data_IF_680053971970
#
_entry.id   IF_680053971970
#
_cell.length_a   1.000
_cell.length_b   1.000
_cell.length_c   1.000
_cell.angle_alpha   90.00
_cell.angle_beta   90.00
_cell.angle_gamma   90.00
#
_symmetry.space_group_name_H-M   'P 1'
#
loop_
_entity.id
_entity.type
_entity.pdbx_description
1 polymer ?
#
# COMPACT_ATOMS: atom_id res chain seq x y z
N UNK A 1 -19.15 -7.04 -7.40
CA UNK A 1 -17.89 -7.85 -6.74
C UNK A 1 -16.86 -7.10 -7.87
N UNK A 2 -16.10 -6.22 -6.80
CA UNK A 2 -14.81 -5.66 -8.11
C UNK A 2 -14.21 -6.07 -8.24
N UNK A 3 -13.42 -6.68 -9.20
CA UNK A 3 -12.50 -7.68 -9.53
C UNK A 3 -10.70 -6.49 -9.73
N UNK A 4 -9.83 -7.82 -9.43
CA UNK A 4 -8.44 -6.93 -9.58
C UNK A 4 -8.39 -6.28 -10.77
N UNK A 5 -8.67 -6.98 -12.11
CA UNK A 5 -8.39 -6.66 -13.50
C UNK A 5 -8.89 -4.77 -13.27
N UNK A 6 -9.77 -4.54 -12.47
CA UNK A 6 -10.76 -2.80 -12.32
C UNK A 6 -9.60 -1.99 -11.40
N UNK A 7 -8.36 -2.77 -10.64
CA UNK A 7 -7.51 -1.53 -10.26
C UNK A 7 -5.95 -1.39 -11.44
N UNK A 8 -5.86 -1.74 -12.75
CA UNK A 8 -4.52 -2.30 -13.17
C UNK A 8 -4.32 -0.79 -13.70
N UNK A 9 -5.28 0.14 -13.87
CA UNK A 9 -5.35 1.80 -13.93
C UNK A 9 -4.70 2.41 -13.22
N UNK A 10 -5.19 1.95 -11.73
CA UNK A 10 -4.41 2.36 -10.46
C UNK A 10 -3.27 1.94 -10.02
N UNK A 11 -2.70 0.85 -10.75
CA UNK A 11 -1.73 -0.14 -10.25
C UNK A 11 -0.60 0.62 -11.53
N UNK A 12 -0.61 1.13 -12.59
CA UNK A 12 0.38 1.77 -13.15
C UNK A 12 0.33 3.82 -12.90
N UNK A 13 -0.30 4.33 -12.45
CA UNK A 13 -0.29 5.26 -11.66
C UNK A 13 0.75 4.93 -10.40
N UNK A 14 0.23 3.98 -9.86
CA UNK A 14 0.99 3.60 -8.45
C UNK A 14 2.66 3.58 -9.05
N UNK A 15 2.82 2.96 -9.73
CA UNK A 15 4.03 2.24 -10.26
C UNK A 15 4.97 3.31 -10.82
N UNK A 16 4.17 5.01 -11.47
CA UNK A 16 4.83 5.91 -11.84
C UNK A 16 5.24 6.63 -10.91
N UNK A 17 4.02 7.09 -10.04
CA UNK A 17 4.25 8.32 -8.80
C UNK A 17 4.59 7.89 -7.52
N UNK A 18 4.04 6.04 -6.82
CA UNK A 18 4.57 6.33 -5.98
C UNK A 18 6.01 5.19 -5.46
N UNK A 19 5.82 4.08 -6.33
CA UNK A 19 7.53 2.99 -6.42
C UNK A 19 8.12 3.98 -6.88
N UNK A 20 8.09 4.90 -7.59
CA UNK A 20 9.41 5.74 -7.99
C UNK A 20 10.05 6.62 -6.84
N UNK A 21 9.24 6.94 -5.79
CA UNK A 21 9.68 7.13 -4.30
C UNK A 21 9.73 6.53 -3.75
N UNK A 22 9.53 4.96 -3.51
CA UNK A 22 9.35 3.83 -2.68
C UNK A 22 10.90 3.87 -2.13
N UNK A 23 11.29 3.41 -0.90
CA UNK A 23 12.83 3.25 -0.02
C UNK A 23 13.55 1.53 -0.83
N UNK A 24 12.39 0.74 -0.79
CA UNK A 24 12.54 -0.34 -1.17
C UNK A 24 12.68 -0.61 -2.44
N UNK A 25 12.78 0.24 -3.77
CA UNK A 25 12.77 0.36 -5.14
C UNK A 25 13.92 0.73 -5.40
N UNK A 26 15.13 -0.25 -6.09
CA UNK A 26 16.70 0.45 -6.26
C UNK A 26 16.22 0.73 -7.74
N UNK A 27 17.14 1.81 -8.24
CA UNK A 27 17.10 2.82 -9.27
C UNK A 27 17.11 1.86 -10.47
N UNK A 28 16.44 1.99 -11.23
CA UNK A 28 16.26 1.08 -12.49
C UNK A 28 15.71 -0.69 -12.58
N UNK A 29 15.31 -0.80 -11.28
CA UNK A 29 14.70 -2.25 -11.34
C UNK A 29 13.19 -1.89 -11.65
N UNK A 30 12.45 -2.84 -11.66
CA UNK A 30 11.05 -3.09 -12.07
C UNK A 30 10.18 -3.03 -10.68
N UNK A 31 9.24 -2.84 -10.65
CA UNK A 31 8.04 -3.01 -9.73
C UNK A 31 8.74 -4.17 -8.72
N UNK A 32 7.71 -4.49 -7.84
CA UNK A 32 8.36 -5.51 -6.52
C UNK A 32 7.95 -6.65 -6.74
N UNK A 33 6.78 -6.75 -7.34
CA UNK A 33 6.04 -8.13 -8.01
C UNK A 33 6.78 -8.48 -8.86
N UNK A 34 7.41 -7.97 -9.86
CA UNK A 34 8.64 -8.99 -11.02
C UNK A 34 9.39 -9.41 -10.23
N UNK A 35 10.17 -8.97 -8.90
CA UNK A 35 10.78 -9.65 -8.20
C UNK A 35 10.40 -10.29 -7.27
N UNK A 36 9.54 -10.67 -6.72
CA UNK A 36 9.06 -11.64 -5.90
C UNK A 36 8.82 -10.89 -4.72
N UNK A 37 8.96 -9.83 -4.59
CA UNK A 37 8.75 -9.05 -3.34
C UNK A 37 7.13 -8.40 -3.04
N UNK A 38 6.73 -8.95 -1.75
CA UNK A 38 5.45 -8.54 -1.83
C UNK A 38 5.19 -7.10 -1.03
N UNK A 39 4.19 -5.99 -2.37
CA UNK A 39 4.13 -4.92 -2.09
C UNK A 39 2.76 -4.78 -1.30
N UNK A 40 3.38 -4.24 0.57
CA UNK A 40 1.57 -4.26 0.93
C UNK A 40 0.63 -3.28 0.21
N UNK A 41 1.24 -2.11 -0.25
CA UNK A 41 0.38 -1.43 -1.57
C UNK A 41 -0.40 -2.49 -2.24
N UNK A 42 0.15 -3.06 -3.61
CA UNK A 42 -0.15 -3.55 -4.73
C UNK A 42 -0.91 -4.80 -4.13
N UNK A 43 -1.05 -5.18 -2.89
CA UNK A 43 -1.93 -6.54 -2.53
C UNK A 43 -2.96 -6.26 -1.92
N UNK A 44 -3.29 -4.61 -1.27
CA UNK A 44 -4.28 -4.29 -0.60
C UNK A 44 -5.19 -2.81 -1.67
N UNK A 45 -4.37 -2.81 -2.72
CA UNK A 45 -5.28 -1.58 -3.78
C UNK A 45 -6.47 -1.43 -3.29
N UNK A 46 -7.32 -2.45 -3.58
CA UNK A 46 -9.19 -2.54 -3.72
C UNK A 46 -9.23 -1.54 -2.12
N UNK A 47 -8.77 -2.13 -0.74
CA UNK A 47 -9.06 -1.55 0.18
C UNK A 47 -8.48 -0.02 0.63
N UNK A 48 -7.01 0.03 -0.03
CA UNK A 48 -6.92 1.77 0.26
C UNK A 48 -7.52 2.41 -0.54
N UNK A 49 -8.01 2.04 -1.92
CA UNK A 49 -8.70 3.08 -2.80
C UNK A 49 -10.44 3.37 -2.16
N UNK A 50 -10.73 2.23 -1.25
CA UNK A 50 -11.66 2.60 -0.60
C UNK A 50 -11.51 3.25 0.68
N UNK A 51 -10.68 3.43 1.23
CA UNK A 51 -10.16 4.27 2.31
C UNK A 51 -10.27 5.66 1.98
N UNK A 52 -9.55 5.45 0.66
CA UNK A 52 -9.70 7.21 -0.17
C UNK A 52 -10.48 7.58 -0.23
N UNK A 53 -11.53 6.67 -1.04
CA UNK A 53 -12.73 7.71 -1.26
C UNK A 53 -13.83 7.38 -0.21
N UNK A 54 -14.06 7.04 1.18
CA UNK A 54 -14.66 6.80 2.06
C UNK A 54 -14.18 8.15 3.22
N UNK A 55 -13.12 8.59 3.25
CA UNK A 55 -12.49 8.76 3.72
C UNK A 55 -12.10 10.63 3.47
N UNK A 56 -13.20 11.96 4.19
CA UNK A 56 -13.06 13.02 3.74
C UNK A 56 -12.40 13.85 4.59
N UNK A 57 -11.21 14.28 4.37
CA UNK A 57 -10.24 14.83 5.50
C UNK A 57 -8.86 15.68 4.77
N UNK A 58 -8.80 16.47 5.08
CA UNK A 58 -7.85 17.18 5.00
C UNK A 58 -6.35 17.05 5.36
N UNK A 59 -6.67 16.34 6.55
CA UNK A 59 -5.37 15.91 7.24
C UNK A 59 -5.01 14.29 7.02
N UNK A 60 -4.07 13.83 6.87
CA UNK A 60 -3.55 12.39 7.14
C UNK A 60 -3.91 11.47 8.01
N UNK A 61 -3.85 12.38 9.20
CA UNK A 61 -4.31 11.51 10.85
C UNK A 61 -5.45 10.30 10.28
N UNK A 62 -6.91 10.58 9.52
CA UNK A 62 -8.00 10.08 9.21
C UNK A 62 -7.66 8.55 8.59
N UNK A 63 -6.62 8.91 7.32
CA UNK A 63 -6.92 7.77 6.58
C UNK A 63 -5.59 6.96 7.00
N UNK A 64 -4.59 7.39 7.80
CA UNK A 64 -3.25 6.24 8.67
C UNK A 64 -4.59 5.51 9.34
N UNK A 65 -5.67 5.98 10.66
CA UNK A 65 -6.41 5.69 11.21
C UNK A 65 -7.31 4.18 9.97
N UNK A 66 -7.96 5.00 9.35
CA UNK A 66 -8.59 3.56 8.61
C UNK A 66 -7.53 2.90 8.05
N UNK A 67 -6.23 2.56 7.66
CA UNK A 67 -5.73 1.82 7.37
C UNK A 67 -5.18 0.85 8.64
N UNK A 68 -4.68 1.37 9.63
CA UNK A 68 -4.56 0.24 10.25
C UNK A 68 -5.79 -0.04 11.08
N UNK A 69 -7.49 0.82 11.12
CA UNK A 69 -8.47 -0.14 11.45
C UNK A 69 -8.81 -1.47 10.26
N UNK A 70 -8.60 -1.21 8.90
CA UNK A 70 -9.02 -1.72 8.09
C UNK A 70 -8.00 -3.06 7.21
N UNK A 71 -6.84 -2.35 7.05
CA UNK A 71 -5.47 -3.24 6.09
C UNK A 71 -5.05 -3.86 7.97
N UNK A 72 -4.52 -3.20 8.67
CA UNK A 72 -3.50 -3.76 9.21
C UNK A 72 -4.37 -4.18 10.65
N UNK A 73 -5.18 -4.48 10.85
CA UNK A 73 -6.12 -4.97 11.60
C UNK A 73 -5.79 -6.59 12.36
N UNK A 74 -5.38 -7.03 11.31
CA UNK A 74 -5.01 -8.84 11.45
C UNK A 74 -3.47 -8.65 11.38
N UNK A 75 -2.61 -7.38 11.24
CA UNK A 75 -1.25 -7.86 10.96
C UNK A 75 -0.79 -8.55 12.20
N UNK A 76 0.21 -8.85 12.05
CA UNK A 76 1.11 -9.58 13.13
C UNK A 76 1.65 -8.95 13.83
N UNK A 77 2.05 -7.88 13.11
CA UNK A 77 3.27 -6.79 13.65
C UNK A 77 2.93 -5.36 13.85
N UNK A 78 1.38 -5.13 14.01
CA UNK A 78 1.16 -3.91 14.49
C UNK A 78 1.05 -3.58 15.87
N UNK A 79 1.08 -4.12 16.99
CA UNK A 79 1.53 -4.21 18.41
C UNK A 79 3.04 -4.38 18.80
N UNK A 80 3.66 -4.27 17.55
CA UNK A 80 5.22 -5.09 17.90
C UNK A 80 6.43 -3.83 17.47
N UNK A 81 7.65 -3.71 18.40
CA UNK A 81 8.45 -2.42 17.39
C UNK A 81 8.54 -2.54 16.55
N UNK A 82 8.39 -3.73 15.66
CA UNK A 82 8.93 -3.81 13.99
C UNK A 82 7.48 -3.36 13.40
N UNK A 83 6.60 -2.68 13.88
CA UNK A 83 5.79 -1.52 13.24
C UNK A 83 6.30 -0.26 12.93
N UNK A 84 6.69 0.47 11.87
CA UNK A 84 5.66 0.26 10.59
C UNK A 84 6.59 -0.84 9.87
N UNK A 85 5.77 -1.77 8.96
CA UNK A 85 6.05 -3.13 8.40
C UNK A 85 7.80 -2.82 8.17
N UNK A 86 8.47 -4.38 8.58
CA UNK A 86 9.59 -3.90 8.48
C UNK A 86 9.88 -4.22 6.86
N UNK A 87 10.22 -3.69 6.42
CA UNK A 87 11.56 -3.31 5.12
C UNK A 87 12.40 -3.87 5.75
N UNK A 88 12.63 -5.25 4.71
CA UNK A 88 14.48 -6.11 5.19
C UNK A 88 15.39 -5.11 4.41
N UNK A 89 16.33 -4.12 4.61
CA UNK A 89 17.21 -3.40 3.81
C UNK A 89 18.12 -4.46 3.35
#
# INVERSE_FOLDING_TARGET
MESKAEYDDYLVVLRENVCSHCIERQPGCPPCAPQGKACGIEQHIPELVKICRTTDSVQMEPYIQQLHDKICEDCAYQDTPTCPCPLDY
#
